data_IF_170383282317
#
_entry.id   IF_170383282317
#
_cell.length_a   1.000
_cell.length_b   1.000
_cell.length_c   1.000
_cell.angle_alpha   90.00
_cell.angle_beta   90.00
_cell.angle_gamma   90.00
#
_symmetry.space_group_name_H-M   'P 1'
#
loop_
_entity.id
_entity.type
_entity.pdbx_description
1 polymer ?
#
# COMPACT_ATOMS: atom_id res chain seq x y z
N UNK A 1 31.60 -10.68 36.32
CA UNK A 1 30.93 -10.41 35.61
C UNK A 1 30.81 -12.00 35.20
N UNK A 2 29.36 -12.58 34.94
CA UNK A 2 29.51 -14.03 34.09
C UNK A 2 29.98 -14.22 32.69
N UNK A 3 30.43 -14.90 32.45
CA UNK A 3 30.89 -15.15 30.71
C UNK A 3 30.05 -14.13 29.74
N UNK A 4 30.31 -13.86 28.86
CA UNK A 4 29.34 -12.86 27.44
C UNK A 4 28.87 -11.82 28.64
N UNK A 5 29.33 -11.26 29.54
CA UNK A 5 28.68 -9.71 30.36
C UNK A 5 29.66 -9.17 30.00
N UNK A 6 29.51 -7.32 29.96
CA UNK A 6 30.20 -6.45 30.11
C UNK A 6 30.25 -5.67 31.43
N UNK A 7 30.80 -5.22 31.97
CA UNK A 7 30.82 -3.93 33.13
C UNK A 7 30.62 -2.69 32.48
N UNK A 8 30.17 -1.88 32.12
CA UNK A 8 30.37 -0.44 31.87
C UNK A 8 30.24 0.32 32.99
N UNK A 9 31.62 0.78 33.71
CA UNK A 9 31.15 1.95 34.90
C UNK A 9 31.62 3.62 33.99
N UNK A 10 31.24 3.95 34.47
CA UNK A 10 30.61 5.63 34.21
C UNK A 10 30.09 6.89 35.24
N UNK A 11 31.29 7.68 36.00
CA UNK A 11 30.92 8.35 37.19
C UNK A 11 30.22 7.86 38.13
N UNK A 12 31.02 6.32 38.54
CA UNK A 12 31.18 5.93 39.86
C UNK A 12 29.29 5.04 40.20
N UNK A 13 29.07 4.96 38.37
CA UNK A 13 27.63 4.00 38.21
C UNK A 13 28.19 2.72 37.50
N UNK A 14 28.02 1.69 38.09
CA UNK A 14 28.27 0.73 36.93
C UNK A 14 26.83 0.23 36.64
N UNK A 15 26.48 -0.54 35.03
CA UNK A 15 25.95 -1.34 34.69
C UNK A 15 26.38 -2.53 34.27
N UNK A 16 25.59 -3.99 34.01
CA UNK A 16 26.28 -5.25 33.14
C UNK A 16 25.51 -5.18 32.27
N UNK A 17 25.86 -5.08 30.87
CA UNK A 17 25.71 -5.27 30.15
C UNK A 17 25.34 -6.67 29.27
N UNK A 18 24.52 -7.26 28.92
CA UNK A 18 25.00 -8.57 28.64
C UNK A 18 24.68 -9.08 26.77
N UNK A 19 25.50 -10.11 26.05
CA UNK A 19 25.53 -9.82 25.09
C UNK A 19 24.14 -9.51 24.15
N UNK A 20 24.14 -8.88 22.96
CA UNK A 20 23.48 -8.03 22.29
C UNK A 20 22.59 -7.12 22.88
N UNK A 21 22.97 -6.67 24.08
CA UNK A 21 22.65 -5.52 24.84
C UNK A 21 23.96 -4.00 24.84
N UNK A 22 23.55 -2.91 24.78
CA UNK A 22 23.81 -1.69 24.53
C UNK A 22 23.47 -0.69 25.79
N UNK A 23 24.08 -0.35 26.43
CA UNK A 23 24.00 0.80 27.41
C UNK A 23 24.31 2.08 26.63
N UNK A 24 23.65 3.57 26.73
CA UNK A 24 24.30 5.03 26.54
C UNK A 24 24.18 5.76 27.68
N UNK A 25 24.89 6.99 27.85
CA UNK A 25 25.28 7.45 28.52
C UNK A 25 25.71 8.74 28.04
N UNK A 26 25.30 9.91 28.36
CA UNK A 26 25.81 11.26 28.46
C UNK A 26 27.26 11.54 29.26
N UNK A 27 28.27 12.61 28.49
CA UNK A 27 28.88 13.47 29.65
C UNK A 27 28.39 13.65 31.23
N UNK A 28 27.09 14.38 31.12
CA UNK A 28 26.52 14.47 32.47
C UNK A 28 25.89 13.90 32.88
N UNK A 29 24.99 12.46 32.61
CA UNK A 29 24.35 11.82 33.47
C UNK A 29 25.37 10.37 33.44
N UNK A 30 24.52 9.61 34.41
CA UNK A 30 24.78 7.96 34.22
C UNK A 30 24.36 7.42 33.30
N UNK A 31 25.15 5.87 33.04
CA UNK A 31 24.64 4.94 31.93
C UNK A 31 23.58 4.10 32.14
N UNK A 32 22.34 4.44 31.34
CA UNK A 32 20.57 4.09 31.10
C UNK A 32 20.68 2.65 31.56
N UNK A 33 19.87 1.84 31.89
CA UNK A 33 19.55 0.64 32.19
C UNK A 33 19.93 -0.23 30.27
N UNK A 34 20.40 -1.32 30.35
CA UNK A 34 20.74 -2.00 29.16
C UNK A 34 19.79 -2.00 28.65
N UNK A 35 19.63 -1.91 26.78
CA UNK A 35 18.64 -2.40 25.73
C UNK A 35 19.26 -3.04 24.92
N UNK A 36 18.50 -4.04 24.18
CA UNK A 36 19.08 -4.80 23.42
C UNK A 36 19.28 -3.56 22.20
N UNK A 37 20.77 -3.68 21.25
CA UNK A 37 21.63 -3.27 20.24
C UNK A 37 21.98 -3.79 18.68
N UNK A 38 21.65 -3.59 17.87
CA UNK A 38 20.66 -3.21 17.23
C UNK A 38 19.14 -3.41 18.11
N UNK A 39 17.54 -2.91 18.86
CA UNK A 39 17.11 -3.25 18.86
C UNK A 39 16.29 -4.57 17.40
N UNK A 40 16.08 -5.61 17.67
CA UNK A 40 15.71 -6.29 16.67
C UNK A 40 14.23 -5.30 16.03
N UNK A 41 14.20 -5.03 14.76
CA UNK A 41 13.64 -4.56 13.72
C UNK A 41 12.32 -5.32 13.81
N UNK A 42 11.60 -4.38 14.45
CA UNK A 42 9.76 -5.29 14.03
C UNK A 42 9.73 -5.40 12.64
N UNK A 43 9.09 -6.76 12.18
CA UNK A 43 8.68 -7.03 10.63
C UNK A 43 7.25 -7.44 11.09
N UNK A 44 6.45 -7.34 9.87
CA UNK A 44 5.62 -7.17 8.99
C UNK A 44 5.60 -8.53 8.10
N UNK A 45 4.68 -10.15 8.29
CA UNK A 45 4.76 -10.56 7.41
C UNK A 45 3.59 -11.33 6.76
N UNK A 46 3.92 -11.06 5.50
CA UNK A 46 2.22 -11.25 4.70
C UNK A 46 2.70 -13.07 3.62
N UNK A 47 2.33 -13.64 3.88
CA UNK A 47 1.95 -14.78 3.26
C UNK A 47 0.59 -15.15 2.56
N UNK A 48 0.24 -15.35 1.30
CA UNK A 48 -0.89 -15.19 0.31
C UNK A 48 -0.46 -16.86 -0.37
N UNK A 49 -1.65 -17.28 -0.87
CA UNK A 49 -2.05 -18.05 -1.82
C UNK A 49 -3.42 -18.55 -2.21
N UNK A 50 -3.36 -19.38 -3.02
CA UNK A 50 -4.61 -19.46 -3.42
C UNK A 50 -4.90 -18.45 -4.82
N UNK A 51 -6.41 -18.07 -4.86
CA UNK A 51 -7.15 -17.01 -6.17
C UNK A 51 -7.00 -15.94 -6.00
N UNK A 52 -5.80 -15.52 -4.89
CA UNK A 52 -5.71 -13.99 -4.90
C UNK A 52 -3.83 -13.54 -4.97
N UNK A 53 -4.01 -12.24 -5.66
CA UNK A 53 -2.57 -11.19 -4.86
C UNK A 53 -2.86 -10.67 -3.92
N UNK A 54 -1.46 -10.15 -3.16
CA UNK A 54 -1.93 -8.91 -1.97
C UNK A 54 -1.19 -7.71 -2.38
N UNK A 55 -1.37 -6.42 -2.21
CA UNK A 55 -0.61 -5.30 -2.22
C UNK A 55 -0.98 -5.21 -0.39
N UNK A 56 0.30 -4.78 0.02
CA UNK A 56 0.01 -3.94 1.77
C UNK A 56 0.56 -2.43 1.13
N UNK A 57 -0.28 -1.37 1.66
CA UNK A 57 -0.16 0.10 1.77
C UNK A 57 0.02 0.27 3.35
N UNK A 58 1.48 1.26 3.40
CA UNK A 58 2.02 1.39 4.49
C UNK A 58 1.00 2.75 5.05
N UNK A 59 1.23 2.63 6.38
CA UNK A 59 0.67 4.59 7.09
C UNK A 59 1.00 5.39 6.56
N UNK A 60 2.13 5.32 5.61
CA UNK A 60 2.46 6.85 4.86
C UNK A 60 2.71 6.65 3.64
N UNK A 61 1.62 5.82 2.79
CA UNK A 61 0.91 5.58 2.01
C UNK A 61 1.73 4.81 0.79
N UNK A 62 3.07 4.55 1.01
CA UNK A 62 3.97 3.73 0.45
C UNK A 62 3.25 2.36 -0.06
N UNK A 63 3.69 1.41 -1.03
CA UNK A 63 2.95 0.26 -1.40
C UNK A 63 3.94 -0.68 -1.60
N UNK A 64 4.04 -2.13 -1.83
CA UNK A 64 4.70 -3.23 -1.57
C UNK A 64 3.48 -4.49 -1.92
N UNK A 65 3.83 -4.82 -2.83
CA UNK A 65 2.97 -5.83 -3.36
C UNK A 65 2.84 -6.30 -4.81
N UNK A 66 1.99 -7.08 -5.29
CA UNK A 66 1.57 -7.11 -6.89
C UNK A 66 0.12 -6.12 -6.84
N UNK A 67 0.43 -5.12 -8.33
CA UNK A 67 -1.18 -4.77 -8.63
C UNK A 67 -1.58 -5.45 -9.72
N UNK A 68 -2.64 -5.89 -9.91
CA UNK A 68 -3.43 -6.16 -11.04
C UNK A 68 -3.97 -5.02 -11.82
N UNK A 69 -3.63 -4.64 -12.83
CA UNK A 69 -3.56 -5.22 -14.16
C UNK A 69 -2.49 -4.98 -14.52
N UNK A 70 -1.61 -5.84 -15.75
CA UNK A 70 -1.25 -7.49 -15.21
C UNK A 70 0.00 -7.12 -14.70
N UNK A 71 -0.38 -8.05 -13.38
CA UNK A 71 1.11 -8.46 -11.82
C UNK A 71 2.21 -7.71 -12.22
N UNK A 72 2.11 -6.67 -12.16
CA UNK A 72 3.08 -5.32 -11.97
C UNK A 72 4.00 -5.56 -10.83
N UNK A 73 4.86 -6.16 -9.98
CA UNK A 73 5.33 -5.48 -8.39
C UNK A 73 5.66 -4.33 -8.58
N UNK A 74 4.56 -3.52 -7.27
CA UNK A 74 5.29 -2.36 -6.62
C UNK A 74 6.43 -2.74 -5.42
N UNK A 75 7.33 -1.86 -4.99
CA UNK A 75 8.14 -2.29 -3.85
C UNK A 75 8.55 -0.91 -3.99
N UNK A 76 7.88 0.19 -2.80
CA UNK A 76 8.27 1.26 -2.81
C UNK A 76 8.57 1.12 -1.11
N UNK A 77 8.37 0.51 -0.68
CA UNK A 77 8.69 0.38 0.63
C UNK A 77 10.65 -0.07 0.75
N UNK A 78 11.34 0.27 1.16
CA UNK A 78 13.06 0.53 1.91
C UNK A 78 13.32 -1.05 2.55
N UNK A 79 13.49 -1.48 1.63
CA UNK A 79 14.29 -3.09 2.77
C UNK A 79 13.51 -3.58 2.58
N UNK A 80 12.05 -3.98 2.35
CA UNK A 80 11.31 -4.86 2.15
C UNK A 80 11.33 -5.87 1.19
N UNK A 81 10.99 -6.79 1.27
CA UNK A 81 11.10 -8.61 0.60
C UNK A 81 10.44 -8.95 -0.23
N UNK A 82 9.70 -9.68 -1.32
CA UNK A 82 8.71 -9.96 -2.02
C UNK A 82 9.47 -11.17 -2.63
N UNK A 83 8.46 -12.43 -3.02
CA UNK A 83 8.79 -13.21 -3.72
C UNK A 83 8.12 -12.44 -5.43
N UNK A 84 8.73 -13.51 -6.24
CA UNK A 84 8.43 -13.30 -7.68
C UNK A 84 7.05 -13.56 -8.16
N UNK A 85 5.91 -12.56 -9.08
CA UNK A 85 5.21 -12.63 -9.51
C UNK A 85 4.40 -13.72 -9.55
N UNK A 86 5.39 -14.72 -10.08
CA UNK A 86 4.64 -16.32 -10.17
C UNK A 86 4.93 -17.34 -9.62
N UNK A 87 5.84 -16.69 -8.48
CA UNK A 87 5.99 -17.66 -6.98
C UNK A 87 4.95 -17.93 -5.92
N UNK A 88 4.69 -18.83 -5.86
CA UNK A 88 3.36 -19.33 -4.44
C UNK A 88 3.85 -20.20 -3.38
N UNK A 89 3.78 -19.59 -2.54
CA UNK A 89 3.16 -18.65 -1.93
C UNK A 89 3.65 -17.13 -2.36
N UNK A 90 2.65 -16.26 -2.30
CA UNK A 90 3.39 -15.03 -2.60
C UNK A 90 3.89 -14.55 -0.98
N UNK A 91 4.78 -14.08 -0.50
CA UNK A 91 5.11 -13.55 0.76
C UNK A 91 5.85 -12.07 0.49
N UNK A 92 5.53 -11.62 1.41
CA UNK A 92 5.66 -10.08 1.42
C UNK A 92 6.30 -9.89 3.12
N UNK A 93 7.67 -9.60 2.67
CA UNK A 93 8.46 -9.28 4.09
C UNK A 93 8.90 -7.44 4.57
N UNK A 94 8.17 -7.03 5.34
CA UNK A 94 7.97 -5.48 5.83
C UNK A 94 9.51 -5.63 7.05
N UNK A 95 10.66 -5.63 6.72
CA UNK A 95 11.43 -4.99 7.58
C UNK A 95 11.76 -4.07 8.51
N UNK A 96 11.34 -3.12 8.09
CA UNK A 96 10.70 -2.49 9.36
C UNK A 96 9.27 -1.89 9.21
N UNK A 97 8.79 -1.66 10.39
CA UNK A 97 7.42 -1.51 10.86
C UNK A 97 7.42 0.24 11.09
N UNK A 98 6.47 0.64 11.05
CA UNK A 98 6.08 2.06 11.58
C UNK A 98 4.20 2.21 12.33
N UNK A 99 4.44 2.97 13.54
CA UNK A 99 2.96 3.01 14.12
C UNK A 99 2.21 3.21 12.72
N UNK A 100 0.99 2.61 13.58
CA UNK A 100 -0.46 3.27 12.40
C UNK A 100 -0.88 1.61 11.64
N UNK A 101 -2.19 2.46 10.52
CA UNK A 101 -2.73 1.65 10.05
C UNK A 101 -2.63 0.94 8.46
N UNK A 102 -1.86 -0.24 8.47
CA UNK A 102 -1.23 -0.85 7.05
C UNK A 102 -2.91 -1.28 6.72
N UNK A 103 -2.68 -1.12 5.10
CA UNK A 103 -4.18 -1.87 4.58
C UNK A 103 -3.42 -2.72 3.53
N UNK A 104 -4.05 -3.99 3.54
CA UNK A 104 -3.95 -5.70 3.02
C UNK A 104 -5.16 -5.42 2.13
N UNK A 105 -4.58 -5.26 0.70
CA UNK A 105 -5.58 -5.24 -0.62
C UNK A 105 -5.68 -7.00 -0.94
N UNK A 106 -6.25 -7.55 -0.89
CA UNK A 106 -6.66 -8.99 -1.82
C UNK A 106 -7.16 -8.37 -3.19
N UNK A 107 -6.82 -8.99 -4.53
CA UNK A 107 -7.52 -8.96 -5.44
C UNK A 107 -7.46 -10.34 -5.77
N UNK A 108 -8.90 -10.62 -6.63
CA UNK A 108 -9.07 -11.46 -7.43
C UNK A 108 -8.42 -12.01 -8.26
N UNK A 109 -7.57 -13.09 -8.87
CA UNK A 109 -6.67 -13.80 -10.43
C UNK A 109 -7.45 -14.73 -10.61
N UNK A 110 -8.90 -15.45 -10.23
CA UNK A 110 -9.59 -16.32 -10.53
C UNK A 110 -10.71 -16.88 -9.23
N UNK A 111 -11.63 -17.49 -9.70
CA UNK A 111 -12.60 -17.87 -8.94
C UNK A 111 -12.60 -18.72 -8.31
N UNK A 112 -12.21 -18.68 -6.68
CA UNK A 112 -11.61 -19.64 -5.80
C UNK A 112 -11.60 -19.48 -4.30
N UNK A 113 -10.45 -19.80 -3.50
CA UNK A 113 -10.32 -19.45 -1.99
C UNK A 113 -8.96 -18.89 -1.98
N UNK A 114 -8.85 -18.00 -1.09
CA UNK A 114 -7.70 -18.01 -0.91
C UNK A 114 -6.86 -18.46 0.83
N UNK A 115 -5.99 -18.79 0.95
CA UNK A 115 -5.30 -18.56 2.59
C UNK A 115 -4.47 -17.01 2.93
N UNK A 116 -4.81 -16.72 3.83
CA UNK A 116 -3.83 -15.39 4.14
C UNK A 116 -2.98 -16.04 5.74
N UNK A 117 -2.22 -15.76 5.81
CA UNK A 117 -0.92 -15.42 7.05
C UNK A 117 -0.51 -14.27 7.32
N UNK A 118 -0.99 -13.28 8.15
CA UNK A 118 -0.15 -12.00 8.93
C UNK A 118 0.34 -12.46 10.14
N UNK A 119 1.61 -11.82 9.98
CA UNK A 119 2.52 -12.35 11.22
C UNK A 119 3.12 -11.11 11.48
N UNK A 120 2.94 -10.18 13.28
CA UNK A 120 3.85 -9.46 13.42
C UNK A 120 5.12 -9.69 14.74
N UNK A 121 6.03 -9.70 14.35
CA UNK A 121 7.12 -9.93 15.11
C UNK A 121 8.35 -8.90 15.54
N UNK A 122 8.67 -8.87 16.39
CA UNK A 122 10.48 -8.51 17.24
C UNK A 122 11.22 -9.18 17.61
N UNK A 123 11.85 -9.67 16.05
CA UNK A 123 12.89 -10.58 16.06
C UNK A 123 12.42 -11.70 16.07
N UNK A 124 12.29 -13.19 17.10
CA UNK A 124 11.96 -14.06 17.21
C UNK A 124 10.20 -14.15 17.32
N UNK A 125 10.13 -13.20 18.40
CA UNK A 125 9.13 -13.11 18.97
C UNK A 125 7.88 -12.95 18.14
N UNK A 126 6.89 -13.67 18.23
CA UNK A 126 5.56 -13.39 17.61
C UNK A 126 4.60 -12.33 18.38
N UNK A 127 3.97 -11.32 17.99
CA UNK A 127 3.24 -10.27 18.88
C UNK A 127 1.99 -10.29 18.66
N UNK A 128 1.88 -10.28 16.82
CA UNK A 128 0.81 -10.87 16.45
C UNK A 128 0.50 -11.66 15.09
N UNK A 129 -0.14 -12.56 14.79
CA UNK A 129 -0.35 -13.86 14.25
C UNK A 129 -1.82 -13.85 14.24
N UNK A 130 -2.35 -14.10 12.33
CA UNK A 130 -3.81 -14.24 12.07
C UNK A 130 -3.47 -14.80 10.56
N UNK A 131 -4.65 -16.51 10.88
CA UNK A 131 -4.18 -16.80 9.60
C UNK A 131 -6.13 -17.23 9.10
N UNK A 132 -6.17 -16.95 7.93
CA UNK A 132 -7.57 -16.67 7.50
C UNK A 132 -7.62 -17.81 6.23
N UNK A 133 -9.13 -17.69 6.29
CA UNK A 133 -9.35 -18.62 4.29
C UNK A 133 -10.58 -17.51 4.31
N UNK A 134 -10.68 -17.43 3.08
CA UNK A 134 -11.94 -17.29 2.48
C UNK A 134 -12.11 -17.14 1.07
N UNK A 135 -13.22 -16.72 0.62
CA UNK A 135 -13.39 -17.03 -1.42
C UNK A 135 -13.70 -15.44 -1.94
N UNK A 136 -13.15 -14.97 -3.35
CA UNK A 136 -12.80 -14.28 -3.89
C UNK A 136 -12.81 -14.68 -4.83
N UNK A 137 -13.75 -13.94 -5.86
CA UNK A 137 -14.33 -13.84 -7.40
C UNK A 137 -13.05 -13.13 -7.99
N UNK A 138 -13.03 -13.65 -10.07
CA UNK A 138 -12.23 -12.56 -10.23
C UNK A 138 -12.39 -11.34 -10.48
N UNK A 139 -11.28 -10.49 -10.26
CA UNK A 139 -11.67 -9.09 -10.19
C UNK A 139 -11.89 -8.38 -9.37
N UNK A 140 -12.42 -9.22 -8.18
CA UNK A 140 -12.96 -8.65 -6.50
C UNK A 140 -11.65 -8.53 -6.21
N UNK A 141 -11.78 -7.15 -5.20
CA UNK A 141 -11.42 -6.65 -4.08
C UNK A 141 -11.89 -6.62 -3.01
N UNK A 142 -10.72 -7.24 -2.09
CA UNK A 142 -11.30 -6.83 -0.68
C UNK A 142 -9.90 -6.24 0.08
N UNK A 143 -10.48 -5.86 1.51
CA UNK A 143 -9.46 -5.00 2.12
C UNK A 143 -9.33 -5.22 3.44
N UNK A 144 -8.40 -5.82 4.35
CA UNK A 144 -8.75 -5.64 5.83
C UNK A 144 -7.56 -4.42 6.14
N UNK A 145 -7.59 -4.46 7.75
CA UNK A 145 -7.08 -3.59 8.01
C UNK A 145 -5.41 -4.18 9.31
N UNK A 146 -4.49 -3.84 9.36
CA UNK A 146 -3.49 -4.22 10.42
C UNK A 146 -2.86 -2.56 10.95
N UNK A 147 -3.47 -2.98 12.48
CA UNK A 147 -3.09 -1.70 13.16
C UNK A 147 -1.86 -2.28 13.79
N UNK A 148 -0.91 -1.15 13.64
CA UNK A 148 0.74 -1.68 14.67
C UNK A 148 0.83 -0.30 15.76
N UNK A 149 0.65 -0.86 16.97
CA UNK A 149 0.89 0.51 18.04
C UNK A 149 2.26 0.13 18.40
N UNK A 150 3.91 1.03 17.75
CA UNK A 150 5.18 1.06 17.33
C UNK A 150 6.04 1.82 18.06
N UNK A 151 6.58 1.67 19.08
CA UNK A 151 7.50 2.25 19.70
C UNK A 151 8.79 2.26 20.02
N UNK A 152 9.82 2.81 19.44
CA UNK A 152 11.15 2.28 19.44
C UNK A 152 11.64 1.35 18.75
N UNK A 153 11.08 0.96 17.84
CA UNK A 153 11.31 -0.20 16.67
C UNK A 153 11.00 -1.72 17.43
N UNK A 154 10.05 -1.36 18.22
CA UNK A 154 8.82 -2.40 18.50
C UNK A 154 7.67 -2.76 18.38
N UNK A 155 7.24 -3.70 18.17
CA UNK A 155 5.58 -3.94 17.94
C UNK A 155 5.07 -4.02 19.45
N UNK A 156 4.67 -3.15 19.86
CA UNK A 156 3.45 -3.13 21.34
C UNK A 156 2.48 -3.38 21.17
N UNK A 157 1.39 -3.59 20.32
CA UNK A 157 -0.19 -4.06 20.15
C UNK A 157 -0.38 -3.68 18.48
N UNK A 158 -0.95 -5.01 17.77
CA UNK A 158 -1.03 -5.44 16.81
C UNK A 158 -2.49 -6.08 16.65
N UNK A 159 -3.38 -5.56 16.41
CA UNK A 159 -4.70 -6.14 15.55
C UNK A 159 -4.69 -6.46 13.97
N UNK A 160 -5.13 -7.48 13.98
CA UNK A 160 -5.55 -7.91 12.43
C UNK A 160 -6.94 -7.91 11.64
N UNK A 161 -7.77 -6.79 11.64
CA UNK A 161 -9.20 -6.85 11.36
C UNK A 161 -9.29 -8.11 10.13
N UNK A 162 -10.52 -8.26 9.70
CA UNK A 162 -11.31 -9.19 8.95
C UNK A 162 -11.47 -8.67 7.69
N UNK A 163 -11.09 -9.09 6.15
CA UNK A 163 -11.30 -9.11 4.94
C UNK A 163 -12.72 -8.35 4.86
N UNK A 164 -12.97 -7.44 3.80
CA UNK A 164 -14.36 -7.52 3.18
C UNK A 164 -14.05 -6.54 1.95
N UNK A 165 -15.21 -6.69 1.58
CA UNK A 165 -15.27 -6.42 -0.17
C UNK A 165 -15.10 -4.62 -0.18
N UNK A 166 -14.68 -4.12 -1.06
CA UNK A 166 -14.05 -3.10 -1.25
C UNK A 166 -14.26 -2.57 -2.27
N UNK A 167 -14.91 -0.98 -3.24
CA UNK A 167 -14.57 -0.99 -4.27
C UNK A 167 -13.48 0.29 -4.14
N UNK A 168 -12.25 0.77 -3.37
CA UNK A 168 -11.21 1.33 -3.15
C UNK A 168 -10.24 0.61 -4.29
N UNK A 169 -9.69 1.96 -4.77
CA UNK A 169 -8.72 1.44 -5.17
C UNK A 169 -7.37 1.92 -4.57
N UNK A 170 -6.29 1.18 -3.91
CA UNK A 170 -5.18 1.36 -3.55
C UNK A 170 -4.93 2.77 -3.95
N UNK A 171 -4.51 3.36 -3.14
CA UNK A 171 -3.81 4.47 -3.23
C UNK A 171 -2.13 5.30 -3.69
N UNK A 172 -1.84 3.89 -4.40
CA UNK A 172 -0.74 3.27 -4.64
C UNK A 172 -0.22 5.47 -5.59
N UNK A 173 1.10 6.09 -4.99
CA UNK A 173 1.85 6.34 -5.65
C UNK A 173 2.58 5.72 -6.93
N UNK A 174 1.59 5.68 -8.21
CA UNK A 174 2.51 5.02 -9.02
C UNK A 174 3.42 6.16 -9.47
N UNK A 175 5.05 5.88 -9.22
CA UNK A 175 6.09 6.84 -9.90
C UNK A 175 6.13 5.68 -10.93
N UNK A 176 5.62 5.91 -12.47
CA UNK A 176 5.55 5.28 -13.47
C UNK A 176 6.92 5.79 -13.88
N UNK A 177 8.13 5.44 -13.72
CA UNK A 177 9.53 5.23 -14.21
C UNK A 177 8.99 4.68 -15.56
N UNK A 178 8.23 5.27 -16.51
CA UNK A 178 8.72 5.00 -18.12
C UNK A 178 8.76 5.76 -18.46
N UNK A 179 9.63 6.45 -19.24
CA UNK A 179 10.06 7.32 -20.14
C UNK A 179 8.73 7.80 -21.42
N UNK A 180 8.15 8.61 -20.85
CA UNK A 180 7.01 9.19 -21.70
C UNK A 180 7.69 9.72 -22.88
N UNK A 181 8.37 9.06 -24.27
CA UNK A 181 8.43 9.95 -24.88
C UNK A 181 6.87 10.09 -25.51
N UNK A 182 6.49 11.22 -25.55
CA UNK A 182 5.24 11.61 -26.16
C UNK A 182 4.43 13.02 -25.39
N UNK A 183 4.36 13.83 -24.70
CA UNK A 183 3.89 14.78 -24.76
C UNK A 183 2.49 14.75 -24.23
N UNK A 184 2.97 14.80 -22.88
CA UNK A 184 1.38 15.46 -21.60
C UNK A 184 2.11 16.54 -21.31
N UNK A 185 1.11 17.53 -21.76
CA UNK A 185 1.61 18.85 -21.06
C UNK A 185 0.66 18.75 -19.59
N UNK A 186 1.40 18.98 -18.57
CA UNK A 186 1.01 18.96 -17.24
C UNK A 186 0.25 19.44 -17.14
N UNK A 187 -1.25 20.12 -16.67
CA UNK A 187 -1.93 20.66 -16.56
C UNK A 187 -1.55 21.70 -15.43
N UNK A 188 -1.15 22.22 -14.94
CA UNK A 188 -0.67 23.17 -13.53
C UNK A 188 -1.48 22.81 -12.45
N UNK A 189 -1.01 22.46 -11.48
CA UNK A 189 -1.17 22.27 -10.33
C UNK A 189 -2.91 23.46 -9.55
N UNK A 190 -3.51 23.21 -10.09
CA UNK A 190 -5.08 23.91 -9.76
C UNK A 190 -4.91 22.82 -8.40
N UNK A 191 -4.40 24.13 -7.06
CA UNK A 191 -4.72 23.44 -6.04
C UNK A 191 -6.18 24.41 -5.66
N UNK A 192 -7.27 23.12 -6.09
CA UNK A 192 -8.72 23.03 -6.01
C UNK A 192 -8.87 23.74 -4.24
N UNK A 193 -8.45 24.99 -4.04
CA UNK A 193 -9.70 25.53 -3.14
C UNK A 193 -11.09 24.95 -3.26
N UNK A 194 -11.66 24.04 -2.59
CA UNK A 194 -13.15 23.40 -2.05
C UNK A 194 -13.98 24.58 -2.50
N UNK A 195 -14.86 25.14 -3.95
CA UNK A 195 -15.51 25.84 -4.44
C UNK A 195 -16.59 25.69 -3.04
N UNK A 196 -17.41 26.39 -2.44
CA UNK A 196 -18.55 26.28 -1.64
C UNK A 196 -19.22 25.55 -2.60
N UNK A 197 -20.04 24.49 -2.10
CA UNK A 197 -21.33 23.49 -2.43
C UNK A 197 -21.99 24.65 -2.32
N UNK A 198 -22.99 24.77 -3.81
CA UNK A 198 -23.93 25.69 -3.73
C UNK A 198 -25.20 25.16 -2.63
N UNK A 199 -25.44 25.98 -1.81
CA UNK A 199 -26.20 25.57 -0.65
C UNK A 199 -27.72 25.65 -2.02
N UNK A 200 -28.60 24.40 -2.22
CA UNK A 200 -29.91 23.85 -2.74
C UNK A 200 -30.55 25.31 -1.87
N UNK A 201 -31.05 26.37 -2.78
CA UNK A 201 -31.72 27.48 -2.84
C UNK A 201 -33.14 26.59 -2.84
N UNK A 202 -33.67 26.70 -1.53
CA UNK A 202 -35.20 26.08 -1.58
C UNK A 202 -35.67 27.31 -2.15
N UNK A 203 -36.95 27.01 -3.41
CA UNK A 203 -37.65 27.94 -4.27
C UNK A 203 -39.03 27.78 -2.67
N UNK A 204 -39.51 29.44 -1.96
CA UNK A 204 -40.14 29.26 -1.26
C UNK A 204 -41.48 28.75 -1.70
N UNK A 205 -42.03 27.30 -1.31
CA UNK A 205 -43.26 27.29 -1.73
C UNK A 205 -44.20 28.08 -1.36
N UNK A 206 -45.23 28.96 -2.49
CA UNK A 206 -46.13 30.10 -1.80
C UNK A 206 -47.05 29.22 -1.25
N UNK A 207 -47.11 29.93 0.03
CA UNK A 207 -47.98 29.22 1.09
C UNK A 207 -49.71 29.12 0.65
N UNK A 208 -50.44 28.15 0.98
CA UNK A 208 -51.89 28.19 0.38
C UNK A 208 -52.76 29.01 0.87
N UNK A 209 -53.15 30.46 0.13
CA UNK A 209 -54.36 31.20 1.03
C UNK A 209 -55.13 30.25 1.50
N UNK A 210 -56.10 30.25 2.76
CA UNK A 210 -57.51 30.07 3.22
C UNK A 210 -58.19 30.95 2.54
N UNK A 211 -58.84 29.65 1.49
CA UNK A 211 -60.04 30.40 1.07
C UNK A 211 -61.37 29.33 2.33
N UNK A 212 -62.08 30.43 2.00
CA UNK A 212 -63.37 30.39 2.85
C UNK A 212 -64.37 29.60 2.44
N UNK A 213 -64.62 28.44 3.08
CA UNK A 213 -66.08 27.44 2.44
C UNK A 213 -67.37 28.23 2.67
N UNK A 214 -68.78 28.62 2.78
CA UNK A 214 -69.12 27.63 1.81
C UNK A 214 -69.83 28.28 0.63
N UNK A 215 -69.95 26.91 -0.59
CA UNK A 215 -72.01 26.76 -0.83
C UNK A 215 -71.41 25.55 -1.88
N UNK A 216 -72.78 24.79 -1.20
CA UNK A 216 -73.02 23.63 -1.85
C UNK A 216 -73.61 24.03 -3.22
N UNK A 217 -73.37 23.00 -4.43
CA UNK A 217 -74.00 23.57 -5.74
C UNK A 217 -73.31 22.23 -6.32
N UNK A 218 -74.51 20.75 -6.59
CA UNK A 218 -73.80 19.60 -7.17
C UNK A 218 -73.37 19.50 -8.69
N UNK A 219 -72.37 19.29 -9.45
CA UNK A 219 -71.87 18.81 -10.63
C UNK A 219 -71.19 17.83 -10.23
N UNK A 220 -71.54 16.89 -11.50
CA UNK A 220 -71.59 15.79 -11.93
C UNK A 220 -69.75 15.08 -12.37
N UNK A 221 -69.35 14.95 -11.84
CA UNK A 221 -67.33 15.04 -12.18
C UNK A 221 -67.25 13.56 -12.95
N UNK A 222 -67.28 14.29 -14.45
CA UNK A 222 -66.19 12.85 -15.62
C UNK A 222 -65.09 12.36 -15.09
N UNK A 223 -64.28 11.14 -14.96
CA UNK A 223 -63.12 10.49 -14.65
C UNK A 223 -62.17 11.12 -15.06
N UNK A 224 -61.42 11.99 -14.92
CA UNK A 224 -59.78 12.05 -14.98
C UNK A 224 -58.99 10.71 -15.45
N UNK A 225 -58.49 11.31 -16.51
CA UNK A 225 -57.38 10.26 -17.32
C UNK A 225 -55.93 10.53 -16.44
N UNK A 226 -55.30 9.54 -15.64
CA UNK A 226 -54.05 9.67 -15.61
C UNK A 226 -53.11 9.49 -16.61
N UNK A 227 -51.87 10.62 -17.05
CA UNK A 227 -51.20 10.27 -18.00
C UNK A 227 -49.92 9.49 -17.42
N UNK A 228 -49.48 8.30 -18.01
CA UNK A 228 -49.01 7.25 -18.21
C UNK A 228 -47.54 7.87 -18.07
N UNK A 229 -46.40 7.63 -17.47
CA UNK A 229 -44.99 7.94 -17.29
C UNK A 229 -44.54 7.15 -18.13
N UNK A 230 -43.62 7.91 -19.41
CA UNK A 230 -43.14 7.38 -20.43
C UNK A 230 -41.40 6.84 -19.85
N UNK A 231 -41.33 5.75 -20.81
CA UNK A 231 -39.69 5.22 -20.45
C UNK A 231 -38.87 6.18 -20.71
N UNK A 232 -37.67 6.51 -19.73
CA UNK A 232 -36.48 7.46 -19.56
C UNK A 232 -35.48 6.54 -20.79
N UNK A 233 -34.78 7.29 -21.70
CA UNK A 233 -33.78 5.61 -23.05
C UNK A 233 -32.60 5.89 -22.17
N UNK A 234 -32.42 4.30 -22.30
CA UNK A 234 -31.31 3.69 -21.54
C UNK A 234 -30.16 4.29 -22.28
N UNK A 235 -28.75 4.47 -21.82
CA UNK A 235 -27.81 5.01 -22.08
C UNK A 235 -27.02 4.12 -23.23
N UNK A 236 -26.40 4.21 -24.32
CA UNK A 236 -25.87 3.35 -25.37
C UNK A 236 -24.65 2.75 -25.15
N UNK A 237 -24.05 1.43 -25.15
CA UNK A 237 -22.67 2.07 -24.55
C UNK A 237 -21.25 2.22 -25.95
N UNK A 238 -20.86 2.50 -25.15
CA UNK A 238 -19.85 3.72 -26.25
C UNK A 238 -19.07 2.50 -26.56
N UNK A 239 -18.46 1.85 -27.79
CA UNK A 239 -16.98 1.28 -27.96
C UNK A 239 -16.27 1.55 -27.37
N UNK A 240 -15.81 0.13 -26.69
CA UNK A 240 -14.13 -0.14 -26.58
C UNK A 240 -13.42 0.24 -27.53
N UNK A 241 -12.16 0.70 -27.53
CA UNK A 241 -11.08 0.74 -28.28
C UNK A 241 -9.83 -0.70 -28.47
N UNK A 242 -10.05 -0.69 -29.58
CA UNK A 242 -9.37 -2.30 -30.40
C UNK A 242 -7.95 -1.66 -29.99
N UNK A 243 -7.23 -2.92 -28.71
CA UNK A 243 -5.53 -3.12 -28.78
C UNK A 243 -4.93 -2.47 -29.57
N UNK A 244 -3.83 -1.57 -30.12
CA UNK A 244 -3.05 -1.58 -31.25
C UNK A 244 -1.59 -2.42 -30.78
N UNK A 245 -1.27 -3.47 -31.82
CA UNK A 245 -0.05 -3.88 -31.63
C UNK A 245 1.36 -3.28 -31.14
N UNK A 246 2.15 -4.00 -29.94
CA UNK A 246 3.41 -3.33 -29.37
C UNK A 246 4.28 -3.53 -30.06
N UNK A 247 5.08 -2.52 -30.21
CA UNK A 247 6.47 -2.29 -30.95
C UNK A 247 7.19 -3.36 -30.83
N UNK A 248 7.94 -3.85 -32.06
CA UNK A 248 8.97 -4.99 -31.88
C UNK A 248 10.00 -4.30 -31.63
N UNK A 249 10.95 -4.44 -30.21
CA UNK A 249 12.31 -4.32 -30.18
C UNK A 249 13.14 -4.59 -30.77
N UNK A 250 13.79 -4.11 -32.25
CA UNK A 250 14.90 -4.89 -32.50
C UNK A 250 16.21 -5.14 -31.66
N UNK A 251 16.94 -5.82 -31.58
CA UNK A 251 17.82 -5.67 -30.23
C UNK A 251 19.59 -5.08 -31.13
N UNK A 252 19.83 -4.48 -30.35
CA UNK A 252 20.74 -3.05 -30.64
C UNK A 252 21.98 -4.19 -30.32
N UNK A 253 23.39 -3.88 -31.61
CA UNK A 253 24.43 -4.59 -31.37
C UNK A 253 25.24 -4.30 -30.51
N UNK A 254 25.54 -5.36 -29.79
CA UNK A 254 26.82 -5.36 -28.99
C UNK A 254 27.82 -4.96 -29.42
N UNK A 255 28.86 -3.98 -28.43
CA UNK A 255 30.03 -3.30 -28.58
C UNK A 255 30.80 -4.16 -28.69
N UNK A 256 31.67 -4.20 -29.94
CA UNK A 256 33.21 -5.06 -29.58
C UNK A 256 33.93 -4.51 -28.68
N UNK A 257 34.81 -4.91 -27.90
CA UNK A 257 35.92 -4.95 -26.99
C UNK A 257 37.11 -5.07 -27.63
N UNK A 258 37.77 -3.32 -27.84
CA UNK A 258 38.79 -3.35 -28.19
C UNK A 258 40.39 -3.95 -27.42
N UNK A 259 40.89 -4.00 -27.99
CA UNK A 259 41.83 -5.31 -27.31
C UNK A 259 42.80 -4.10 -26.64
N UNK A 260 43.45 -4.31 -25.56
CA UNK A 260 44.13 -3.61 -24.59
C UNK A 260 45.85 -4.09 -24.84
N UNK A 261 46.29 -2.50 -25.32
CA UNK A 261 48.52 -2.65 -25.61
C UNK A 261 48.85 -4.03 -24.83
N UNK A 262 49.55 -4.70 -25.17
CA UNK A 262 50.59 -5.63 -24.26
C UNK A 262 51.11 -4.50 -23.79
N UNK A 263 51.94 -4.27 -22.64
CA UNK A 263 53.06 -3.87 -21.93
C UNK A 263 54.46 -3.87 -22.87
N UNK A 264 55.31 -3.10 -23.51
CA UNK A 264 56.65 -3.26 -24.08
C UNK A 264 57.31 -3.84 -23.25
N UNK A 265 58.44 -4.74 -22.61
CA UNK A 265 59.63 -4.90 -21.84
C UNK A 265 60.70 -4.19 -21.87
N UNK A 266 60.72 -3.71 -19.96
CA UNK A 266 61.40 -2.81 -19.94
C UNK A 266 63.17 -3.41 -20.52
N UNK A 267 64.04 -2.81 -21.37
CA UNK A 267 65.31 -3.51 -21.74
C UNK A 267 66.57 -3.22 -20.21
N UNK A 268 66.67 -4.63 -19.77
CA UNK A 268 67.73 -4.95 -18.90
C UNK A 268 69.16 -3.91 -18.40
N UNK A 269 69.13 -3.39 -17.61
CA UNK A 269 71.03 -3.00 -17.36
C UNK A 269 72.14 -3.94 -17.57
N UNK A 270 72.77 -3.33 -18.25
CA UNK A 270 74.06 -4.23 -18.77
C UNK A 270 75.30 -3.78 -17.51
N UNK A 271 75.76 -4.93 -16.98
CA UNK A 271 76.80 -4.65 -15.54
C UNK A 271 77.90 -4.11 -15.93
N UNK A 272 78.88 -3.16 -15.46
CA UNK A 272 79.92 -2.51 -15.69
C UNK A 272 81.01 -3.49 -15.10
#
# INVERSE_FOLDING_TARGET
VPEGWLAVEWKGVEKIVGAGMSTRGTPDEPPVEPFESPPPPSTLELKLSGAARGLVVTPDKTSVGLVIPPGYPINQVPGTTMTEPHEEPQVVLLRRVVDGTYEVFLFGIGDGTYELELTGRNGDRVVCRKHMTGAIEEEERMVLAVEIEEEDGLILACSIGDPHRTSREPGAVFVMRASLLGRISLPRLVVAVPSPIPTPTVVPTPAPTPTSVPQVLAVVAEPTVIPTPTPTPTPTPTPTPTPMPAPMFTPTPTPALTPTPTPTPTPTPTPT
#
